data_IF_442053608691
#
_entry.id   IF_442053608691
#
_cell.length_a   1.000
_cell.length_b   1.000
_cell.length_c   1.000
_cell.angle_alpha   90.00
_cell.angle_beta   90.00
_cell.angle_gamma   90.00
#
_symmetry.space_group_name_H-M   'P 1'
#
loop_
_entity.id
_entity.type
_entity.pdbx_description
1 polymer ?
#
# COMPACT_ATOMS: atom_id res chain seq x y z
N UNK A 1 -2.59 -47.53 80.58
CA UNK A 1 -3.41 -46.85 81.17
C UNK A 1 -4.42 -45.51 80.41
N UNK A 2 -5.22 -46.23 80.66
CA UNK A 2 -6.27 -45.09 79.80
C UNK A 2 -6.19 -44.65 78.51
N UNK A 3 -7.20 -44.77 77.16
CA UNK A 3 -8.42 -44.66 76.62
C UNK A 3 -8.96 -43.04 76.76
N UNK A 4 -9.92 -43.23 75.39
CA UNK A 4 -10.64 -42.37 75.34
C UNK A 4 -10.48 -41.09 75.06
N UNK A 5 -11.11 -40.23 73.86
CA UNK A 5 -12.26 -40.44 73.39
C UNK A 5 -12.69 -39.49 72.46
N UNK A 6 -12.77 -39.07 71.07
CA UNK A 6 -13.70 -38.24 70.00
C UNK A 6 -14.37 -37.27 70.34
N UNK A 7 -14.82 -36.33 69.68
CA UNK A 7 -16.18 -35.19 69.04
C UNK A 7 -15.40 -34.39 69.62
N UNK A 8 -15.61 -32.88 69.39
CA UNK A 8 -16.68 -32.31 68.24
C UNK A 8 -16.47 -30.78 67.29
N UNK A 9 -16.19 -30.69 66.36
CA UNK A 9 -16.93 -29.46 65.30
C UNK A 9 -17.10 -28.35 65.87
N UNK A 10 -16.24 -27.41 65.56
CA UNK A 10 -17.20 -26.29 64.33
C UNK A 10 -16.09 -24.70 64.43
N UNK A 11 -15.88 -24.26 62.80
CA UNK A 11 -16.00 -23.13 62.43
C UNK A 11 -15.38 -22.61 61.21
N UNK A 12 -16.01 -22.71 60.69
CA UNK A 12 -15.19 -21.92 58.68
C UNK A 12 -13.98 -21.02 59.39
N UNK A 13 -13.47 -20.64 58.71
CA UNK A 13 -12.45 -19.18 57.56
C UNK A 13 -11.84 -20.23 56.67
N UNK A 14 -11.92 -19.04 55.68
CA UNK A 14 -11.73 -19.18 54.33
C UNK A 14 -10.07 -19.48 54.06
N UNK A 15 -9.54 -20.44 53.22
CA UNK A 15 -8.50 -20.59 52.58
C UNK A 15 -8.15 -19.49 51.18
N UNK A 16 -7.30 -18.69 51.44
CA UNK A 16 -6.71 -18.05 50.47
C UNK A 16 -5.69 -19.27 49.71
N UNK A 17 -5.91 -19.24 48.68
CA UNK A 17 -4.77 -19.86 47.72
C UNK A 17 -4.27 -19.23 46.69
N UNK A 18 -3.05 -18.38 46.56
CA UNK A 18 -2.49 -17.57 46.09
C UNK A 18 -1.55 -18.37 45.23
N UNK A 19 -1.94 -18.86 44.18
CA UNK A 19 -1.58 -19.61 42.69
C UNK A 19 -0.59 -18.70 42.14
N UNK A 20 0.36 -18.51 42.84
CA UNK A 20 1.84 -17.81 41.61
C UNK A 20 1.76 -18.89 40.41
N UNK A 21 1.67 -18.68 39.14
CA UNK A 21 1.34 -19.25 38.03
C UNK A 21 2.63 -18.30 37.78
N UNK A 22 3.75 -18.97 37.39
CA UNK A 22 4.95 -18.33 36.09
C UNK A 22 4.65 -18.44 35.07
N UNK A 23 4.03 -17.59 34.50
CA UNK A 23 4.11 -17.28 33.22
C UNK A 23 5.69 -18.18 32.15
N UNK A 24 5.66 -19.34 31.93
CA UNK A 24 7.16 -18.95 30.97
C UNK A 24 7.06 -18.00 29.86
N UNK A 25 8.10 -17.34 30.03
CA UNK A 25 8.35 -15.92 28.66
C UNK A 25 8.32 -17.17 27.46
N UNK A 26 7.32 -17.07 26.96
CA UNK A 26 7.56 -17.20 25.39
C UNK A 26 8.11 -16.42 24.81
N UNK A 27 9.20 -16.64 23.62
CA UNK A 27 9.74 -15.94 22.94
C UNK A 27 8.29 -14.86 22.32
N UNK A 28 8.48 -13.70 22.73
CA UNK A 28 7.71 -12.90 21.76
C UNK A 28 8.15 -13.44 20.36
N UNK A 29 7.36 -14.07 19.37
CA UNK A 29 7.42 -14.42 18.26
C UNK A 29 7.36 -12.99 17.48
N UNK A 30 7.86 -12.47 16.77
CA UNK A 30 7.84 -11.07 16.25
C UNK A 30 7.35 -11.14 14.99
N UNK A 31 5.83 -10.61 14.77
CA UNK A 31 5.40 -10.79 14.04
C UNK A 31 6.12 -10.86 12.52
N UNK A 32 6.17 -12.01 11.46
CA UNK A 32 6.96 -12.27 10.51
C UNK A 32 6.59 -12.08 9.72
N UNK A 33 5.37 -10.91 9.48
CA UNK A 33 5.31 -10.64 8.18
C UNK A 33 5.56 -8.89 7.45
N UNK A 34 6.75 -8.55 7.75
CA UNK A 34 7.37 -7.20 7.14
C UNK A 34 6.50 -7.17 5.29
N UNK A 35 5.19 -6.88 4.99
CA UNK A 35 5.60 -7.07 3.55
C UNK A 35 6.73 -6.09 2.79
N UNK A 36 7.44 -7.00 2.37
CA UNK A 36 8.64 -7.07 1.45
C UNK A 36 8.02 -6.09 0.26
N UNK A 37 7.55 -4.72 0.16
CA UNK A 37 7.94 -3.98 -1.05
C UNK A 37 8.87 -3.77 -1.71
N UNK A 38 8.54 -5.08 -2.87
CA UNK A 38 9.62 -5.41 -4.09
C UNK A 38 9.23 -5.60 -4.94
N UNK A 39 9.63 -5.52 -6.16
CA UNK A 39 9.22 -6.08 -7.60
C UNK A 39 9.96 -7.56 -7.87
N UNK A 40 8.86 -8.14 -8.40
CA UNK A 40 9.56 -9.39 -8.41
C UNK A 40 9.10 -9.98 -10.25
N UNK A 41 10.60 -10.45 -10.56
CA UNK A 41 10.73 -10.50 -12.16
C UNK A 41 9.53 -11.33 -12.39
N UNK A 42 9.41 -11.39 -13.79
CA UNK A 42 8.66 -12.19 -14.45
C UNK A 42 9.51 -13.15 -15.16
N UNK A 43 8.91 -14.47 -14.85
CA UNK A 43 9.36 -15.30 -15.41
C UNK A 43 8.18 -16.59 -16.09
N UNK A 44 7.22 -15.96 -16.47
CA UNK A 44 5.88 -16.96 -16.96
C UNK A 44 5.12 -16.94 -15.65
N UNK A 45 5.27 -16.71 -14.98
CA UNK A 45 3.76 -16.65 -14.01
C UNK A 45 2.91 -15.78 -14.02
N UNK A 46 3.44 -14.90 -14.48
CA UNK A 46 2.46 -13.57 -15.78
C UNK A 46 2.37 -13.22 -17.43
N UNK A 47 0.84 -12.94 -17.19
CA UNK A 47 1.33 -12.40 -19.18
C UNK A 47 3.02 -11.72 -19.29
N UNK A 48 2.97 -12.30 -20.58
CA UNK A 48 4.46 -11.66 -21.30
C UNK A 48 4.57 -10.37 -21.43
N UNK A 49 3.84 -9.45 -21.22
CA UNK A 49 3.79 -8.02 -21.29
C UNK A 49 4.35 -7.71 -19.67
N UNK A 50 4.32 -8.58 -18.64
CA UNK A 50 5.01 -7.67 -17.52
C UNK A 50 5.78 -8.20 -17.08
N UNK A 51 6.95 -6.86 -17.22
CA UNK A 51 8.08 -7.01 -17.41
C UNK A 51 8.80 -7.68 -15.17
N UNK A 52 7.70 -6.69 -14.49
CA UNK A 52 8.21 -6.81 -13.34
C UNK A 52 6.47 -6.59 -12.49
N UNK A 53 6.18 -6.94 -11.26
CA UNK A 53 5.07 -6.86 -10.61
C UNK A 53 5.46 -6.62 -8.89
N UNK A 54 5.17 -5.58 -8.46
CA UNK A 54 5.23 -5.74 -6.73
C UNK A 54 3.29 -5.39 -6.44
N UNK A 55 3.42 -6.00 -5.02
CA UNK A 55 2.20 -6.19 -4.22
C UNK A 55 1.87 -4.79 -3.69
N UNK A 56 0.79 -4.10 -3.61
CA UNK A 56 0.19 -3.01 -2.85
C UNK A 56 -0.94 -3.70 -2.09
N UNK A 57 -1.55 -2.71 -1.08
CA UNK A 57 -2.47 -3.46 0.08
C UNK A 57 -3.52 -3.47 -0.79
N UNK A 58 -3.94 -2.84 -2.03
CA UNK A 58 -5.46 -2.81 -2.83
C UNK A 58 -5.00 -3.30 -4.23
N UNK A 59 -4.15 -3.84 -4.17
CA UNK A 59 -3.78 -4.75 -5.74
C UNK A 59 -2.31 -5.00 -5.78
N UNK A 60 -1.78 -4.41 -7.33
CA UNK A 60 -0.36 -4.37 -8.03
C UNK A 60 -0.37 -3.18 -8.70
N UNK A 61 1.10 -3.21 -8.56
CA UNK A 61 1.96 -2.28 -9.60
C UNK A 61 2.16 -3.19 -10.32
N UNK A 62 2.38 -2.86 -12.01
CA UNK A 62 2.92 -3.87 -13.23
C UNK A 62 3.60 -3.06 -13.95
N UNK A 63 5.04 -3.28 -14.08
CA UNK A 63 5.95 -2.87 -15.14
C UNK A 63 6.09 -3.40 -16.08
N UNK A 64 5.85 -2.68 -17.22
CA UNK A 64 5.66 -3.54 -18.80
C UNK A 64 6.71 -2.60 -19.35
N UNK A 65 7.36 -3.36 -20.57
CA UNK A 65 8.29 -2.19 -20.97
C UNK A 65 7.82 -0.96 -21.46
N UNK A 66 6.40 -0.46 -21.65
CA UNK A 66 6.33 1.31 -22.22
C UNK A 66 5.02 1.80 -21.57
N UNK A 67 4.79 1.23 -20.26
CA UNK A 67 4.23 1.32 -19.21
C UNK A 67 3.74 1.30 -17.76
N UNK A 68 3.77 1.59 -16.74
CA UNK A 68 3.46 1.54 -15.57
C UNK A 68 2.25 1.30 -15.45
N UNK A 69 1.08 0.05 -14.46
CA UNK A 69 0.02 -0.22 -14.20
C UNK A 69 -0.08 -0.14 -13.29
N UNK A 70 -1.69 0.75 -12.49
CA UNK A 70 -2.06 0.43 -11.24
C UNK A 70 -3.07 -0.28 -11.38
N UNK A 71 -3.21 -1.70 -10.76
CA UNK A 71 -4.29 -2.70 -10.97
C UNK A 71 -4.87 -2.35 -9.36
N UNK A 72 -5.68 -1.69 -9.43
CA UNK A 72 -6.80 -1.15 -8.26
C UNK A 72 -7.92 -2.39 -7.92
N UNK A 73 -7.96 -2.94 -6.55
CA UNK A 73 -9.04 -3.63 -6.33
C UNK A 73 -10.05 -3.30 -5.18
N UNK A 74 -11.44 -3.24 -4.77
CA UNK A 74 -11.84 -3.17 -3.95
C UNK A 74 -13.29 -3.28 -3.47
N UNK A 75 -13.75 -3.16 -3.08
CA UNK A 75 -15.40 -3.38 -2.35
C UNK A 75 -16.24 -1.81 -2.65
N UNK A 76 -17.64 -2.17 -3.26
CA UNK A 76 -18.23 -1.10 -3.78
C UNK A 76 -18.29 -0.17 -2.05
N UNK A 77 -18.10 1.11 -1.79
CA UNK A 77 -18.77 1.78 -0.91
C UNK A 77 -20.34 1.60 -0.67
N UNK A 78 -20.91 1.40 0.19
CA UNK A 78 -22.18 1.00 0.79
C UNK A 78 -22.74 2.50 0.85
N UNK A 79 -23.54 2.22 -0.38
CA UNK A 79 -24.05 4.20 -0.14
C UNK A 79 -25.13 4.13 0.56
N UNK A 80 -25.11 4.40 1.63
CA UNK A 80 -26.00 4.74 3.19
C UNK A 80 -26.60 5.86 2.66
N UNK A 81 -27.99 5.92 1.94
CA UNK A 81 -28.82 7.44 1.96
C UNK A 81 -29.41 7.16 3.02
N UNK A 82 -28.51 6.98 4.30
CA UNK A 82 -29.22 7.83 5.42
C UNK A 82 -28.88 9.42 5.88
N UNK A 83 -29.47 10.01 6.33
CA UNK A 83 -29.21 11.33 7.12
C UNK A 83 -27.88 10.79 8.12
N UNK A 84 -27.26 11.84 8.00
CA UNK A 84 -26.35 12.13 9.15
C UNK A 84 -26.46 12.52 10.38
N UNK A 85 -27.08 11.28 11.13
CA UNK A 85 -27.31 11.08 12.55
C UNK A 85 -28.77 10.93 12.85
N UNK A 86 -28.99 9.68 11.86
CA UNK A 86 -30.37 8.72 12.23
C UNK A 86 -30.30 6.92 12.71
N UNK A 87 -30.04 6.84 14.28
CA UNK A 87 -29.87 5.63 15.01
C UNK A 87 -31.19 5.21 14.48
N UNK A 88 -31.02 4.25 12.99
CA UNK A 88 -32.03 3.37 12.66
C UNK A 88 -31.19 2.53 12.16
N UNK A 89 -30.97 1.27 12.83
CA UNK A 89 -30.43 -0.19 12.12
C UNK A 89 -31.24 -0.39 10.79
N UNK A 90 -30.82 -0.05 9.63
CA UNK A 90 -31.23 -1.22 8.56
C UNK A 90 -30.23 -2.21 8.25
N UNK A 91 -31.03 -3.43 8.63
CA UNK A 91 -30.02 -4.52 8.05
C UNK A 91 -29.86 -4.98 7.04
N UNK A 92 -28.84 -4.00 6.28
CA UNK A 92 -28.56 -4.16 4.92
C UNK A 92 -27.70 -5.63 4.34
N UNK A 93 -28.44 -6.47 4.24
CA UNK A 93 -27.75 -7.96 4.03
C UNK A 93 -26.60 -7.69 3.40
N UNK A 94 -25.69 -8.24 4.11
CA UNK A 94 -23.84 -8.56 3.41
C UNK A 94 -24.08 -9.09 1.92
N UNK A 95 -25.42 -9.34 1.45
CA UNK A 95 -25.00 -10.83 0.57
C UNK A 95 -25.16 -10.05 -1.06
N UNK A 96 -24.48 -8.79 -1.29
CA UNK A 96 -24.24 -8.15 -2.25
C UNK A 96 -22.43 -7.61 -2.64
N UNK A 97 -21.88 -7.55 -1.56
CA UNK A 97 -20.22 -6.95 -2.17
C UNK A 97 -19.80 -7.08 -3.47
N UNK A 98 -20.00 -6.54 -4.49
CA UNK A 98 -19.46 -7.10 -6.01
C UNK A 98 -18.06 -6.18 -5.66
N UNK A 99 -16.85 -7.08 -5.76
CA UNK A 99 -15.48 -6.52 -5.89
C UNK A 99 -15.52 -5.75 -7.06
N UNK A 100 -15.11 -4.63 -7.42
CA UNK A 100 -14.62 -3.36 -8.29
C UNK A 100 -13.13 -3.63 -8.55
N UNK A 101 -12.75 -3.03 -9.68
CA UNK A 101 -11.42 -3.26 -9.94
C UNK A 101 -11.50 -1.71 -11.19
N UNK A 102 -10.68 -1.14 -10.60
CA UNK A 102 -9.81 -0.28 -11.43
C UNK A 102 -8.33 -0.81 -11.80
N UNK A 103 -7.85 0.12 -13.13
CA UNK A 103 -6.98 0.00 -13.87
C UNK A 103 -6.33 1.04 -14.63
N UNK A 104 -5.55 1.94 -13.55
CA UNK A 104 -4.74 3.30 -14.20
C UNK A 104 -3.43 2.33 -15.03
N UNK A 105 -3.42 3.00 -15.87
CA UNK A 105 -1.88 2.88 -16.66
C UNK A 105 -1.47 4.23 -17.01
N UNK A 106 -0.14 4.16 -17.06
CA UNK A 106 0.47 5.17 -17.05
C UNK A 106 1.18 5.22 -18.43
N UNK A 107 1.58 5.81 -19.52
CA UNK A 107 1.89 5.56 -20.50
C UNK A 107 3.25 6.52 -20.85
N UNK A 108 4.91 6.65 -21.72
CA UNK A 108 5.30 7.28 -21.96
C UNK A 108 5.22 7.66 -23.23
N UNK A 109 4.58 8.68 -23.73
CA UNK A 109 4.49 8.73 -25.00
C UNK A 109 5.95 9.68 -25.80
N UNK A 110 6.38 9.12 -26.69
CA UNK A 110 7.83 9.84 -27.21
C UNK A 110 9.04 9.49 -26.48
N UNK A 111 8.56 8.23 -25.67
CA UNK A 111 10.76 7.57 -24.93
C UNK A 111 10.89 7.10 -26.21
N UNK A 112 12.26 6.95 -25.86
CA UNK A 112 12.91 6.28 -26.98
C UNK A 112 13.05 4.94 -27.11
N UNK A 113 12.74 4.53 -27.97
CA UNK A 113 12.40 3.19 -28.78
C UNK A 113 13.38 1.85 -27.72
N UNK A 114 14.45 2.01 -27.44
CA UNK A 114 15.64 1.40 -27.43
C UNK A 114 15.83 1.13 -25.85
N UNK A 115 15.04 2.06 -25.03
CA UNK A 115 15.35 2.41 -23.80
C UNK A 115 15.52 0.92 -22.50
N UNK A 116 15.62 0.86 -22.16
CA UNK A 116 15.70 -0.72 -21.11
C UNK A 116 15.16 -0.25 -19.47
N UNK A 117 14.10 -1.52 -19.46
CA UNK A 117 13.65 -1.65 -17.92
C UNK A 117 14.36 -3.10 -17.28
N UNK A 118 15.00 -2.32 -16.13
CA UNK A 118 16.35 -3.03 -15.38
C UNK A 118 15.20 -3.36 -14.06
N UNK A 119 15.80 -4.71 -13.36
CA UNK A 119 15.60 -4.53 -11.70
C UNK A 119 17.16 -4.00 -10.97
N UNK A 120 17.18 -2.79 -10.53
CA UNK A 120 18.22 -3.08 -9.09
C UNK A 120 17.94 -3.07 -8.02
N UNK A 121 18.89 -3.46 -7.32
CA UNK A 121 19.03 -3.68 -5.99
C UNK A 121 18.33 -4.82 -5.33
N UNK A 122 18.90 -6.17 -5.89
CA UNK A 122 18.06 -7.29 -6.31
C UNK A 122 18.39 -7.78 -4.52
N UNK A 123 17.09 -8.16 -4.18
CA UNK A 123 17.13 -8.90 -2.97
C UNK A 123 17.40 -10.49 -2.87
N UNK A 124 18.19 -11.00 -1.30
CA UNK A 124 17.81 -12.23 -1.87
C UNK A 124 16.90 -13.25 -1.41
N UNK A 125 15.60 -13.11 -1.17
CA UNK A 125 14.59 -13.46 -1.33
C UNK A 125 14.80 -13.95 -2.89
N UNK A 126 14.11 -15.24 -2.99
CA UNK A 126 13.03 -15.90 -3.73
C UNK A 126 11.85 -16.33 -3.84
N UNK A 127 10.96 -16.00 -4.90
CA UNK A 127 9.66 -16.04 -5.05
C UNK A 127 9.50 -18.02 -5.81
N UNK A 128 8.93 -18.63 -5.08
CA UNK A 128 8.13 -19.46 -5.93
C UNK A 128 6.25 -19.93 -6.26
N UNK A 129 6.42 -20.02 -7.89
CA UNK A 129 5.23 -19.73 -8.11
C UNK A 129 4.46 -21.47 -8.36
N UNK A 130 3.66 -21.98 -7.92
CA UNK A 130 3.50 -22.81 -7.96
C UNK A 130 1.87 -23.38 -8.65
N UNK A 131 1.80 -22.56 -9.20
CA UNK A 131 0.18 -22.20 -9.82
C UNK A 131 -0.61 -23.16 -10.30
N UNK A 132 -0.18 -24.13 -11.13
CA UNK A 132 -0.13 -25.18 -12.08
C UNK A 132 -0.41 -26.58 -11.61
N UNK A 133 -1.19 -27.32 -12.23
CA UNK A 133 -1.04 -29.03 -11.59
C UNK A 133 -0.08 -29.69 -12.34
N UNK A 134 0.41 -28.91 -13.17
CA UNK A 134 1.76 -29.46 -13.97
C UNK A 134 3.04 -28.85 -12.98
N UNK A 135 4.34 -29.75 -12.68
CA UNK A 135 5.15 -28.90 -12.17
C UNK A 135 6.17 -28.10 -13.20
N UNK A 136 6.10 -28.93 -14.12
CA UNK A 136 7.08 -28.20 -15.27
C UNK A 136 6.55 -27.21 -15.51
N UNK A 137 5.22 -26.45 -15.07
CA UNK A 137 5.07 -25.36 -15.56
C UNK A 137 5.14 -24.48 -14.33
N UNK A 138 5.72 -24.78 -12.74
CA UNK A 138 5.59 -24.22 -11.84
C UNK A 138 7.30 -23.41 -12.08
N UNK A 139 7.03 -21.63 -11.68
CA UNK A 139 7.89 -21.12 -11.79
C UNK A 139 8.98 -21.36 -10.49
N UNK A 140 10.27 -20.97 -10.65
CA UNK A 140 10.76 -21.13 -9.90
C UNK A 140 12.05 -20.41 -9.33
N UNK A 141 12.20 -19.66 -8.52
CA UNK A 141 13.51 -18.85 -7.94
C UNK A 141 13.30 -17.44 -9.08
N UNK A 142 12.61 -17.18 -9.03
CA UNK A 142 11.93 -15.50 -9.07
C UNK A 142 12.93 -14.35 -8.23
N UNK A 143 13.40 -13.72 -9.20
CA UNK A 143 14.40 -12.48 -8.52
C UNK A 143 13.04 -11.54 -7.98
N UNK A 144 13.78 -10.25 -6.73
CA UNK A 144 12.75 -9.60 -6.83
C UNK A 144 13.86 -8.40 -6.20
N UNK A 145 13.41 -7.13 -6.26
CA UNK A 145 14.26 -6.31 -6.82
C UNK A 145 14.24 -5.05 -5.47
N UNK A 146 14.20 -4.33 -5.25
CA UNK A 146 13.98 -2.75 -4.43
C UNK A 146 13.65 -1.78 -5.40
N UNK A 147 14.15 -2.11 -6.50
CA UNK A 147 14.06 -0.82 -7.30
C UNK A 147 14.63 -1.26 -9.04
N UNK A 148 12.94 -0.52 -10.12
CA UNK A 148 13.44 -0.57 -11.09
C UNK A 148 13.84 0.34 -11.50
N UNK A 149 15.17 0.64 -13.03
CA UNK A 149 14.74 1.41 -13.55
C UNK A 149 14.74 1.58 -14.97
N UNK A 150 14.40 2.66 -15.49
CA UNK A 150 14.02 2.81 -17.17
C UNK A 150 15.28 3.51 -17.64
N UNK A 151 16.22 3.28 -17.99
CA UNK A 151 17.24 3.42 -18.14
C UNK A 151 17.58 4.34 -19.48
N UNK A 152 17.62 5.46 -19.66
CA UNK A 152 17.33 6.59 -20.85
C UNK A 152 15.51 6.31 -21.83
N UNK A 153 15.19 6.25 -20.77
CA UNK A 153 13.57 6.48 -20.92
C UNK A 153 13.14 7.93 -22.29
N UNK A 154 14.16 8.82 -22.13
CA UNK A 154 14.13 10.26 -22.86
C UNK A 154 15.34 9.67 -22.87
N UNK A 155 15.85 10.68 -24.24
CA UNK A 155 17.59 10.64 -23.82
C UNK A 155 18.10 11.67 -23.05
N UNK A 156 19.20 10.88 -22.43
CA UNK A 156 19.52 11.38 -20.78
C UNK A 156 18.79 11.61 -19.83
N UNK A 157 17.84 10.81 -19.97
CA UNK A 157 16.51 11.21 -18.76
C UNK A 157 16.01 9.78 -18.56
N UNK A 158 16.62 9.43 -17.36
CA UNK A 158 16.14 8.23 -16.39
C UNK A 158 14.44 8.07 -15.95
N UNK A 159 13.81 7.37 -15.72
CA UNK A 159 12.85 7.13 -14.75
C UNK A 159 12.94 5.67 -13.40
N UNK A 160 13.21 5.86 -12.44
CA UNK A 160 13.72 4.51 -11.29
C UNK A 160 12.07 4.50 -10.52
N UNK A 161 12.00 3.52 -10.31
CA UNK A 161 10.72 3.54 -9.51
C UNK A 161 10.84 2.61 -7.98
N UNK A 162 10.35 3.38 -7.13
CA UNK A 162 11.16 2.34 -5.66
C UNK A 162 10.28 2.83 -4.71
N UNK A 163 10.01 2.18 -3.23
CA UNK A 163 9.59 2.14 -2.29
C UNK A 163 10.11 2.76 -1.55
N UNK A 164 9.32 3.78 -0.63
CA UNK A 164 9.93 4.59 0.31
C UNK A 164 8.83 4.68 1.26
N UNK A 165 8.55 4.39 3.00
CA UNK A 165 7.77 4.09 3.68
C UNK A 165 6.43 3.70 3.29
N UNK A 166 6.89 2.50 2.55
CA UNK A 166 5.65 2.08 2.00
C UNK A 166 4.80 2.34 0.61
N UNK A 167 5.41 3.79 0.66
CA UNK A 167 4.37 4.32 -0.42
C UNK A 167 5.60 3.93 -2.17
N UNK A 168 5.27 4.17 -3.24
CA UNK A 168 5.51 4.31 -4.38
C UNK A 168 6.01 5.22 -4.71
N UNK A 169 7.02 5.52 -5.29
CA UNK A 169 8.01 6.62 -5.10
C UNK A 169 8.35 6.16 -7.00
N UNK A 170 8.58 7.38 -7.80
CA UNK A 170 9.29 7.43 -9.01
C UNK A 170 10.03 9.40 -9.11
N UNK A 171 11.08 8.93 -9.75
CA UNK A 171 11.81 9.72 -9.78
C UNK A 171 12.60 9.84 -11.48
N UNK A 172 12.35 10.82 -11.99
CA UNK A 172 12.89 11.20 -13.45
C UNK A 172 14.49 11.55 -13.24
N UNK A 173 15.50 11.18 -13.69
CA UNK A 173 17.12 12.02 -13.37
C UNK A 173 17.30 12.59 -14.71
N UNK A 174 17.41 13.70 -14.61
CA UNK A 174 17.76 14.34 -16.63
C UNK A 174 19.32 14.72 -15.85
N UNK A 175 20.08 14.29 -16.96
CA UNK A 175 21.26 14.26 -16.97
C UNK A 175 21.77 15.46 -17.50
N UNK A 176 22.79 16.51 -17.06
CA UNK A 176 23.61 17.47 -17.65
C UNK A 176 23.22 17.97 -18.67
N UNK A 177 22.55 18.89 -19.73
CA UNK A 177 22.36 19.57 -20.97
C UNK A 177 21.35 18.85 -21.14
N UNK A 178 20.56 17.90 -20.55
CA UNK A 178 19.06 17.60 -21.40
C UNK A 178 18.05 17.95 -20.83
N UNK A 179 16.95 17.87 -22.20
CA UNK A 179 15.89 18.81 -21.91
C UNK A 179 14.72 18.19 -21.29
N UNK A 180 14.42 18.80 -19.96
CA UNK A 180 13.38 17.80 -19.12
C UNK A 180 11.64 18.31 -19.76
N UNK A 181 11.36 18.99 -21.02
CA UNK A 181 10.40 19.33 -21.34
C UNK A 181 9.65 18.07 -22.03
N UNK A 182 10.62 17.27 -22.45
CA UNK A 182 10.63 15.88 -23.15
C UNK A 182 9.21 14.73 -22.25
N UNK A 183 9.80 14.66 -20.88
CA UNK A 183 8.81 13.98 -20.11
C UNK A 183 7.72 14.47 -19.73
N UNK A 184 6.89 13.34 -20.16
CA UNK A 184 5.11 13.08 -20.41
C UNK A 184 4.70 12.06 -20.13
N UNK A 185 3.65 12.09 -19.15
CA UNK A 185 2.82 11.23 -18.87
C UNK A 185 1.65 11.06 -19.40
N UNK A 186 1.45 10.30 -20.08
CA UNK A 186 0.10 9.82 -21.01
C UNK A 186 -0.71 8.68 -19.65
N UNK A 187 -2.03 9.35 -19.41
CA UNK A 187 -3.14 8.05 -18.10
C UNK A 187 -3.91 8.17 -18.95
N UNK A 188 -4.21 6.18 -19.29
CA UNK A 188 -5.54 6.01 -19.33
C UNK A 188 -6.11 5.50 -18.05
N UNK A 189 -7.52 4.91 -18.46
CA UNK A 189 -8.39 4.40 -17.13
C UNK A 189 -9.05 5.58 -16.54
N UNK A 190 -8.26 6.90 -16.23
CA UNK A 190 -8.88 7.91 -15.97
C UNK A 190 -10.29 8.61 -16.83
N UNK A 191 -10.75 9.08 -16.77
CA UNK A 191 -12.06 9.96 -17.10
C UNK A 191 -11.42 11.73 -17.46
N UNK A 192 -11.56 11.98 -16.21
CA UNK A 192 -11.40 13.32 -15.55
C UNK A 192 -10.68 13.67 -14.46
N UNK A 193 -9.88 13.64 -15.15
CA UNK A 193 -7.84 14.06 -13.93
C UNK A 193 -8.02 15.60 -13.96
N UNK A 194 -7.75 15.75 -13.03
CA UNK A 194 -7.60 17.40 -12.55
C UNK A 194 -6.30 18.03 -11.48
N UNK A 195 -5.53 19.01 -11.69
CA UNK A 195 -5.16 19.78 -10.17
C UNK A 195 -5.52 20.83 -9.62
N UNK A 196 -5.58 20.12 -8.15
CA UNK A 196 -5.97 21.59 -7.78
C UNK A 196 -4.86 21.28 -6.28
N UNK A 197 -4.72 22.70 -5.74
CA UNK A 197 -2.90 22.57 -5.04
C UNK A 197 -1.97 22.06 -5.40
N UNK A 198 -2.03 22.24 -6.39
CA UNK A 198 -0.66 20.96 -7.13
C UNK A 198 -0.65 19.67 -6.65
N UNK A 199 -1.99 19.09 -6.41
CA UNK A 199 -2.02 17.49 -5.96
C UNK A 199 -2.85 17.41 -7.49
N UNK A 200 -1.73 16.11 -8.46
CA UNK A 200 -2.66 15.67 -9.11
C UNK A 200 -3.85 14.60 -8.64
N UNK A 201 -4.87 14.70 -9.29
CA UNK A 201 -6.61 14.12 -8.47
C UNK A 201 -6.67 13.33 -10.27
N UNK A 202 -6.79 11.74 -9.61
CA UNK A 202 -7.02 10.67 -10.39
C UNK A 202 -8.06 9.83 -10.35
N UNK A 203 -9.50 10.52 -10.35
CA UNK A 203 -10.80 9.98 -10.30
C UNK A 203 -10.73 8.22 -10.75
N UNK A 204 -11.29 7.75 -9.76
CA UNK A 204 -11.28 5.97 -9.69
C UNK A 204 -12.47 5.53 -9.04
N UNK A 205 -13.14 4.47 -9.83
CA UNK A 205 -14.54 3.82 -9.18
C UNK A 205 -14.36 3.60 -7.67
N UNK A 206 -13.01 3.20 -7.12
CA UNK A 206 -12.58 3.30 -5.82
C UNK A 206 -12.37 4.19 -4.83
N UNK A 207 -12.02 5.41 -5.36
CA UNK A 207 -12.02 6.29 -4.97
C UNK A 207 -10.84 7.58 -5.30
N UNK A 208 -10.96 8.31 -5.28
CA UNK A 208 -9.37 9.21 -5.96
C UNK A 208 -8.04 8.89 -5.67
N UNK A 209 -7.47 8.69 -6.13
CA UNK A 209 -5.71 8.51 -6.06
C UNK A 209 -5.55 10.07 -6.32
N UNK A 210 -3.94 10.28 -5.51
CA UNK A 210 -3.93 11.52 -5.35
C UNK A 210 -2.26 11.63 -5.97
N UNK A 211 -1.20 12.66 -6.77
CA UNK A 211 -0.40 12.42 -6.32
C UNK A 211 0.14 13.71 -6.02
N UNK A 212 1.31 13.83 -4.91
CA UNK A 212 1.40 15.10 -4.24
C UNK A 212 2.57 15.81 -5.26
N UNK A 213 2.32 17.36 -4.79
CA UNK A 213 3.19 18.33 -5.67
C UNK A 213 4.46 18.01 -5.73
N UNK A 214 4.84 17.93 -7.17
CA UNK A 214 6.26 17.28 -7.40
C UNK A 214 7.46 18.24 -6.69
N UNK A 215 8.47 17.41 -6.10
CA UNK A 215 9.23 17.78 -5.50
C UNK A 215 10.66 17.97 -7.12
N UNK A 216 10.93 18.86 -7.29
CA UNK A 216 12.11 19.14 -7.85
C UNK A 216 13.66 19.86 -7.57
N UNK A 217 14.73 19.46 -7.88
CA UNK A 217 15.58 19.40 -7.05
C UNK A 217 17.18 19.69 -7.99
N UNK A 218 18.32 19.94 -7.75
CA UNK A 218 19.35 20.19 -8.53
C UNK A 218 20.25 19.86 -7.66
N UNK A 219 21.50 18.75 -7.88
CA UNK A 219 22.36 18.41 -6.78
C UNK A 219 23.72 19.05 -7.27
N UNK A 220 24.06 20.24 -6.74
CA UNK A 220 24.82 21.16 -6.21
C UNK A 220 26.38 20.61 -5.35
N UNK A 221 27.46 21.05 -4.67
CA UNK A 221 28.30 20.62 -4.51
C UNK A 221 27.77 20.35 -2.62
N UNK A 222 27.01 21.80 -2.88
CA UNK A 222 26.98 22.26 -1.30
C UNK A 222 25.17 21.58 -0.82
N UNK A 223 25.07 20.61 -1.44
CA UNK A 223 23.72 19.96 -1.34
C UNK A 223 22.73 19.92 -2.66
N UNK A 224 21.38 19.59 -1.91
CA UNK A 224 20.28 20.08 -2.66
C UNK A 224 19.67 21.14 -2.93
N UNK A 225 19.58 21.65 -4.41
CA UNK A 225 18.75 22.69 -4.57
C UNK A 225 17.52 22.88 -5.18
N UNK A 226 16.35 23.07 -4.42
CA UNK A 226 14.81 22.53 -4.63
C UNK A 226 15.03 23.49 -5.60
N UNK A 227 14.18 23.04 -6.83
CA UNK A 227 13.78 23.65 -8.30
C UNK A 227 12.41 24.13 -8.20
N UNK A 228 11.50 25.23 -8.69
CA UNK A 228 9.83 25.35 -8.30
C UNK A 228 9.50 24.40 -9.52
N UNK A 229 8.66 23.56 -9.13
CA UNK A 229 7.83 22.98 -10.29
C UNK A 229 6.32 22.21 -10.01
N UNK A 230 5.55 21.89 -11.17
CA UNK A 230 3.98 22.19 -10.97
C UNK A 230 3.51 21.25 -12.12
N UNK A 231 2.77 20.51 -11.42
CA UNK A 231 1.73 19.58 -12.66
C UNK A 231 1.26 20.61 -13.92
N UNK A 232 1.55 20.38 -15.06
CA UNK A 232 0.80 20.99 -16.35
C UNK A 232 -0.23 19.59 -16.94
N UNK A 233 -1.41 20.24 -16.64
CA UNK A 233 -2.06 18.76 -17.13
C UNK A 233 -3.22 19.26 -18.41
N UNK A 234 -3.15 18.52 -19.54
CA UNK A 234 -3.63 18.80 -20.60
C UNK A 234 -4.54 17.55 -20.83
N UNK A 235 -6.00 17.42 -20.76
CA UNK A 235 -6.44 16.16 -20.86
C UNK A 235 -6.06 15.11 -19.74
N UNK A 236 -5.35 13.81 -21.01
CA UNK A 236 -5.29 12.97 -19.40
C UNK A 236 -3.65 13.17 -19.78
N UNK A 237 -2.95 14.19 -19.81
CA UNK A 237 -1.28 14.35 -20.19
C UNK A 237 -1.01 15.09 -19.27
N UNK A 238 0.12 14.65 -18.41
CA UNK A 238 0.67 15.02 -17.33
C UNK A 238 2.49 15.78 -17.89
N UNK A 239 2.79 16.98 -17.72
CA UNK A 239 4.25 17.16 -17.58
C UNK A 239 4.77 17.95 -16.36
N UNK A 240 5.88 18.90 -16.01
CA UNK A 240 6.33 19.81 -15.38
C UNK A 240 6.66 20.62 -15.82
N UNK A 241 5.81 21.40 -15.37
CA UNK A 241 6.59 22.69 -15.42
C UNK A 241 7.66 22.89 -14.51
N UNK A 242 8.28 23.47 -14.95
CA UNK A 242 10.05 23.75 -14.75
C UNK A 242 10.10 25.08 -14.63
N UNK A 243 10.73 25.81 -13.22
CA UNK A 243 11.48 27.22 -13.28
C UNK A 243 12.69 27.52 -12.53
N UNK A 244 13.41 28.30 -13.29
CA UNK A 244 14.81 29.20 -12.93
C UNK A 244 15.95 27.61 -12.34
N UNK A 245 16.25 26.95 -13.40
CA UNK A 245 17.11 25.54 -13.60
C UNK A 245 18.31 25.64 -14.02
N UNK A 246 19.49 25.48 -13.31
CA UNK A 246 20.36 25.20 -14.24
C UNK A 246 20.86 24.41 -15.30
N UNK A 247 21.14 24.60 -16.67
CA UNK A 247 20.96 22.87 -17.23
C UNK A 247 22.35 22.23 -17.45
N UNK A 248 23.14 22.87 -16.63
CA UNK A 248 24.71 22.54 -16.69
C UNK A 248 24.65 21.12 -15.43
N UNK A 249 23.75 20.95 -14.57
CA UNK A 249 23.41 20.31 -13.68
C UNK A 249 22.58 18.94 -13.42
N UNK A 250 22.84 18.29 -12.76
CA UNK A 250 22.03 16.75 -13.24
C UNK A 250 20.49 17.62 -11.75
N UNK A 251 19.40 17.34 -12.36
CA UNK A 251 17.89 17.48 -12.44
C UNK A 251 17.47 16.14 -11.69
N UNK A 252 16.46 16.25 -10.28
CA UNK A 252 15.70 15.17 -10.06
C UNK A 252 14.42 15.80 -9.83
N UNK A 253 13.32 15.12 -10.25
CA UNK A 253 12.00 15.43 -10.42
C UNK A 253 11.16 14.41 -9.72
N UNK A 254 10.79 14.22 -8.31
CA UNK A 254 10.47 13.31 -7.49
C UNK A 254 8.98 13.76 -7.11
N UNK A 255 7.91 13.52 -7.73
CA UNK A 255 6.44 13.30 -7.38
C UNK A 255 6.36 11.86 -6.51
N UNK A 256 5.41 12.31 -5.21
CA UNK A 256 5.12 11.06 -4.74
C UNK A 256 3.75 10.62 -4.71
N UNK A 257 3.47 9.27 -4.99
CA UNK A 257 2.60 8.90 -5.56
C UNK A 257 1.45 8.62 -4.39
N UNK A 258 0.49 9.23 -3.90
CA UNK A 258 0.28 8.92 -2.27
C UNK A 258 -1.56 8.51 -2.93
N UNK A 259 -1.63 7.45 -2.37
CA UNK A 259 -2.83 6.07 -2.76
C UNK A 259 -3.56 6.63 -1.00
N UNK A 260 -4.87 7.21 -1.46
CA UNK A 260 -5.96 7.76 -0.42
C UNK A 260 -7.30 7.43 -0.33
N UNK A 261 -7.49 5.95 0.25
CA UNK A 261 -9.05 5.30 0.40
C UNK A 261 -8.92 5.00 1.66
N UNK A 262 -10.76 4.39 1.69
CA UNK A 262 -11.50 4.34 2.99
C UNK A 262 -10.86 3.07 3.87
N UNK A 263 -10.93 3.25 5.00
CA UNK A 263 -10.52 2.09 6.21
C UNK A 263 -10.94 0.49 5.71
N UNK A 264 -11.53 -0.23 4.99
CA UNK A 264 -12.00 -0.92 4.60
C UNK A 264 -13.38 -2.07 5.26
N UNK A 265 -13.75 -1.01 6.29
CA UNK A 265 -14.70 -1.41 7.16
C UNK A 265 -16.22 -1.30 6.39
N UNK A 266 -16.74 -2.32 6.32
CA UNK A 266 -18.06 -2.60 6.16
C UNK A 266 -19.55 -1.70 6.74
N UNK A 267 -19.26 -1.39 7.80
CA UNK A 267 -19.69 -0.46 9.11
C UNK A 267 -19.55 0.48 9.58
N UNK A 268 -19.95 1.76 10.03
CA UNK A 268 -20.13 2.60 10.30
C UNK A 268 -18.79 3.25 11.29
N UNK A 269 -17.73 3.62 11.13
CA UNK A 269 -16.49 3.73 11.38
C UNK A 269 -16.18 4.88 11.96
N UNK A 270 -16.73 5.03 13.74
CA UNK A 270 -15.98 6.36 14.17
C UNK A 270 -14.61 6.52 14.64
N UNK A 271 -13.76 7.31 14.12
CA UNK A 271 -12.27 6.88 14.88
C UNK A 271 -12.10 7.91 15.83
N UNK A 272 -11.79 7.16 17.02
CA UNK A 272 -12.02 8.27 18.38
C UNK A 272 -10.31 8.63 18.69
N UNK A 273 -9.50 8.06 18.60
CA UNK A 273 -7.64 8.11 18.45
C UNK A 273 -6.92 7.34 16.76
N UNK A 274 -6.13 8.23 16.78
CA UNK A 274 -4.82 8.19 15.87
C UNK A 274 -3.21 8.27 17.02
N UNK A 275 -2.78 7.44 17.03
CA UNK A 275 -1.05 7.87 16.89
C UNK A 275 0.05 7.00 15.64
N UNK A 276 1.06 6.86 15.59
CA UNK A 276 2.18 6.42 15.21
C UNK A 276 3.05 5.33 15.88
N UNK A 277 3.52 4.62 15.20
CA UNK A 277 4.60 4.35 16.39
C UNK A 277 6.27 5.11 15.61
N UNK A 278 7.13 4.74 16.08
CA UNK A 278 8.66 4.98 15.50
C UNK A 278 8.91 4.15 14.58
N UNK A 279 8.45 3.24 14.31
CA UNK A 279 8.62 2.83 12.06
C UNK A 279 7.97 3.83 11.59
N UNK A 280 6.55 4.66 11.79
CA UNK A 280 5.86 5.23 10.73
C UNK A 280 4.36 4.89 10.73
N UNK A 281 4.16 3.53 10.70
CA UNK A 281 3.16 3.25 10.91
C UNK A 281 1.83 4.38 11.49
N UNK A 282 0.97 4.16 10.70
CA UNK A 282 -0.24 4.56 11.53
C UNK A 282 -1.20 3.55 12.22
N UNK A 283 -1.51 3.90 12.98
CA UNK A 283 -2.35 3.33 14.13
C UNK A 283 -3.67 4.43 14.53
N UNK A 284 -5.06 3.66 14.23
CA UNK A 284 -6.56 4.43 14.15
C UNK A 284 -7.01 3.48 14.74
N UNK A 285 -7.86 4.07 16.41
CA UNK A 285 -8.89 3.07 16.78
C UNK A 285 -10.12 3.37 16.44
N UNK A 286 -10.82 3.09 15.83
CA UNK A 286 -12.27 3.13 15.41
C UNK A 286 -13.42 2.24 16.20
N UNK A 287 -14.32 2.58 16.54
CA UNK A 287 -15.65 1.62 17.25
C UNK A 287 -16.12 1.21 15.86
N UNK A 288 -16.90 -0.31 15.83
CA UNK A 288 -16.99 -0.44 14.65
C UNK A 288 -18.61 -1.32 15.42
N UNK A 289 -19.82 -0.91 14.53
CA UNK A 289 -20.98 -1.76 15.00
C UNK A 289 -21.09 -2.37 14.23
N UNK A 290 -21.53 -3.75 13.95
CA UNK A 290 -22.11 -5.00 13.84
C UNK A 290 -21.38 -6.24 13.86
N UNK A 291 -21.74 -7.28 13.79
CA UNK A 291 -21.32 -8.68 14.10
C UNK A 291 -21.15 -9.54 13.03
N UNK A 292 -20.08 -8.59 11.78
CA UNK A 292 -20.22 -9.28 10.13
C UNK A 292 -18.77 -8.52 9.83
N UNK A 293 -17.95 -9.65 10.05
CA UNK A 293 -17.33 -9.62 9.02
C UNK A 293 -15.71 -8.99 8.83
N UNK A 294 -15.21 -8.42 9.62
CA UNK A 294 -14.01 -7.93 9.32
C UNK A 294 -12.79 -9.19 8.83
N UNK A 295 -11.92 -9.06 7.65
CA UNK A 295 -11.06 -9.66 7.33
C UNK A 295 -10.08 -10.83 8.15
N UNK A 296 -10.39 -11.70 8.71
CA UNK A 296 -9.89 -12.00 9.71
C UNK A 296 -8.25 -13.32 9.69
N UNK A 297 -7.12 -12.98 9.64
CA UNK A 297 -6.23 -13.20 9.56
C UNK A 297 -6.51 -15.32 9.77
N UNK A 298 -5.55 -15.91 8.80
CA UNK A 298 -5.23 -17.41 8.60
C UNK A 298 -5.44 -17.98 10.35
N UNK A 299 -6.25 -18.43 11.10
CA UNK A 299 -5.92 -19.16 12.67
C UNK A 299 -7.30 -19.69 13.30
N UNK A 300 -7.45 -20.13 14.25
CA UNK A 300 -8.70 -20.03 14.95
C UNK A 300 -8.68 -19.02 15.61
N UNK A 301 -9.72 -18.37 15.35
CA UNK A 301 -10.57 -17.43 16.24
C UNK A 301 -12.06 -17.42 16.55
N UNK A 302 -12.70 -17.09 17.59
CA UNK A 302 -13.44 -16.67 17.55
C UNK A 302 -14.82 -16.14 16.93
N UNK A 303 -15.26 -16.97 16.26
CA UNK A 303 -16.92 -16.08 15.90
C UNK A 303 -18.00 -15.46 16.11
N UNK A 304 -17.79 -15.32 17.83
CA UNK A 304 -18.83 -15.00 18.53
C UNK A 304 -18.42 -14.45 19.62
N UNK A 305 -18.76 -12.87 20.06
CA UNK A 305 -18.43 -12.07 21.13
C UNK A 305 -19.81 -12.27 21.56
N UNK A 306 -20.27 -11.95 23.21
CA UNK A 306 -21.83 -11.42 23.54
C UNK A 306 -21.92 -9.78 23.61
N UNK A 307 -21.46 -9.55 22.22
CA UNK A 307 -21.74 -7.70 23.02
C UNK A 307 -21.94 -7.52 21.87
N UNK A 308 -22.53 -5.96 21.18
CA UNK A 308 -23.10 -4.85 20.14
C UNK A 308 -21.42 -4.24 19.88
N UNK A 309 -20.50 -4.61 19.78
CA UNK A 309 -19.76 -3.48 19.34
C UNK A 309 -17.72 -3.85 19.45
N UNK A 310 -17.48 -3.97 18.10
CA UNK A 310 -16.05 -4.44 18.18
C UNK A 310 -14.83 -2.98 18.14
N UNK A 311 -13.36 -3.27 18.42
CA UNK A 311 -12.50 -2.35 18.19
C UNK A 311 -11.90 -2.54 17.12
N UNK A 312 -11.64 -1.53 16.78
CA UNK A 312 -10.93 -1.56 14.93
C UNK A 312 -9.77 -0.99 15.40
N UNK A 313 -8.05 -1.42 14.63
CA UNK A 313 -7.24 -0.85 15.19
C UNK A 313 -6.38 -1.07 13.80
N UNK A 314 -6.41 -0.09 12.59
CA UNK A 314 -6.08 0.14 11.44
C UNK A 314 -4.44 0.01 12.05
#
# INVERSE_FOLDING_TARGET
MSHNLKLVFHIFSSLLFAGYVYAHDAPKAKPTKTQQHVFIENRGQWTTDILFRAEMPQGYILVTQNSILYQLVGYEPIKSNLPAGSHTNPHVSASQNKLKGHVIKINFPQSNPDFQVVGKKRVQTRFQYLKDKNPEKWVQGAMAFQEIDFQELYPGIDLKLYFHQGLLKYDFVVQPGYNPNQISLQYEGIERMSVKDNFLILPTCLGNVFEKPPFAYQIHENGKKQIDCQFSLKKNKVKFDLKNYDSSKVLVIDPELVFSTYSGSLADNWGNTATYDEEGNFYSGGIVFGNENFPVTPGPFGTYAGGDKDILIL
#
